data_IF_571488558789
#
_entry.id   IF_571488558789
#
_cell.length_a   1.000
_cell.length_b   1.000
_cell.length_c   1.000
_cell.angle_alpha   90.00
_cell.angle_beta   90.00
_cell.angle_gamma   90.00
#
_symmetry.space_group_name_H-M   'P 1'
#
loop_
_entity.id
_entity.type
_entity.pdbx_description
1 polymer ?
#
# COMPACT_ATOMS: atom_id res chain seq x y z
N UNK A 1 41.65 43.72 -5.86
CA UNK A 1 40.60 43.53 -4.99
C UNK A 1 39.79 42.19 -5.44
N UNK A 2 40.38 41.18 -4.82
CA UNK A 2 40.06 39.86 -4.94
C UNK A 2 38.82 39.18 -4.07
N UNK A 3 37.61 39.06 -5.01
CA UNK A 3 36.78 38.37 -4.23
C UNK A 3 36.97 37.01 -4.39
N UNK A 4 37.07 36.44 -2.95
CA UNK A 4 37.11 34.85 -2.30
C UNK A 4 35.48 34.28 -2.74
N UNK A 5 35.22 33.35 -3.64
CA UNK A 5 33.85 32.74 -3.75
C UNK A 5 33.78 31.28 -2.39
N UNK A 6 33.38 31.37 -1.10
CA UNK A 6 33.29 30.43 -0.52
C UNK A 6 32.31 29.45 -0.71
N UNK A 7 32.56 28.70 -1.61
CA UNK A 7 32.10 27.42 -1.96
C UNK A 7 31.85 26.15 -0.73
N UNK A 8 31.01 27.21 -0.18
CA UNK A 8 30.19 25.38 0.99
C UNK A 8 29.42 24.49 0.18
N UNK A 9 30.62 23.70 -0.10
CA UNK A 9 29.88 22.49 -0.53
C UNK A 9 29.09 22.23 0.59
N UNK A 10 27.86 21.85 0.99
CA UNK A 10 27.08 20.95 1.79
C UNK A 10 27.20 19.38 1.21
N UNK A 11 28.23 18.76 1.91
CA UNK A 11 28.08 17.45 1.67
C UNK A 11 27.26 16.70 2.87
N UNK A 12 26.00 16.59 1.45
CA UNK A 12 25.18 15.91 2.56
C UNK A 12 25.38 14.53 2.32
N UNK A 13 25.84 13.64 3.60
CA UNK A 13 26.20 12.45 3.43
C UNK A 13 24.67 11.77 3.51
N UNK A 14 24.67 10.88 2.39
CA UNK A 14 23.30 9.78 2.54
C UNK A 14 23.32 9.86 3.48
N UNK A 15 21.82 9.57 4.00
CA UNK A 15 21.32 8.23 5.27
C UNK A 15 21.53 7.04 4.86
N UNK A 16 21.42 6.17 4.77
CA UNK A 16 21.72 4.90 4.69
C UNK A 16 20.87 4.22 5.79
N UNK A 17 19.73 3.67 5.28
CA UNK A 17 18.68 2.85 6.61
C UNK A 17 19.05 0.74 5.90
N UNK A 18 19.31 0.16 7.53
CA UNK A 18 18.99 -1.07 6.91
C UNK A 18 17.79 -1.24 6.19
N UNK A 19 17.54 -2.35 5.79
CA UNK A 19 16.54 -3.55 5.14
C UNK A 19 15.04 -3.49 5.76
N UNK A 20 15.81 -4.07 7.33
CA UNK A 20 14.68 -3.87 8.33
C UNK A 20 14.11 -3.11 8.38
N UNK A 21 14.69 -1.87 8.95
CA UNK A 21 14.38 -0.48 9.19
C UNK A 21 13.62 0.30 7.87
N UNK A 22 14.13 0.22 6.87
CA UNK A 22 13.47 -0.17 5.33
C UNK A 22 11.96 -0.31 5.26
N UNK A 23 11.89 -1.56 5.87
CA UNK A 23 10.82 -2.05 5.43
C UNK A 23 9.76 -1.42 6.35
N UNK A 24 9.94 -1.39 7.91
CA UNK A 24 9.22 -0.72 8.67
C UNK A 24 8.80 0.78 8.21
N UNK A 25 9.61 1.49 7.93
CA UNK A 25 9.57 3.24 7.59
C UNK A 25 8.89 3.26 6.15
N UNK A 26 9.03 2.46 5.06
CA UNK A 26 8.74 2.92 3.62
C UNK A 26 7.36 2.12 3.75
N UNK A 27 7.14 0.58 4.17
CA UNK A 27 5.93 -0.38 3.72
C UNK A 27 4.97 0.16 5.08
N UNK A 28 5.66 -0.54 6.38
CA UNK A 28 4.61 -0.77 7.32
C UNK A 28 3.69 0.38 8.31
N UNK A 29 4.80 1.26 8.33
CA UNK A 29 4.25 2.67 9.28
C UNK A 29 3.40 3.39 8.07
N UNK A 30 3.86 3.86 6.80
CA UNK A 30 2.68 4.32 6.41
C UNK A 30 1.33 3.56 5.97
N UNK A 31 1.22 2.41 6.33
CA UNK A 31 -0.08 1.87 6.56
C UNK A 31 -0.20 2.07 8.02
N UNK A 32 -0.15 1.79 8.62
CA UNK A 32 -0.20 1.44 10.43
C UNK A 32 -0.75 3.21 10.53
N UNK A 33 -0.05 4.44 10.22
CA UNK A 33 -0.25 5.58 10.35
C UNK A 33 -1.07 6.61 9.66
N UNK A 34 -2.38 5.12 8.78
CA UNK A 34 -3.58 6.29 8.32
C UNK A 34 -4.08 6.50 9.24
N UNK A 35 -5.00 7.45 9.80
CA UNK A 35 -5.88 7.94 10.03
C UNK A 35 -6.76 6.91 9.55
N UNK A 36 -8.22 6.98 10.68
CA UNK A 36 -9.55 6.71 10.59
C UNK A 36 -10.46 7.73 9.26
N UNK A 37 -11.18 6.83 8.52
CA UNK A 37 -11.77 7.59 7.16
C UNK A 37 -10.88 7.42 5.66
N UNK A 38 -9.80 6.98 5.87
CA UNK A 38 -8.79 6.40 4.70
C UNK A 38 -8.87 5.39 4.26
N UNK A 39 -10.25 4.54 4.39
CA UNK A 39 -10.22 3.28 4.00
C UNK A 39 -9.43 2.79 2.68
N UNK A 40 -10.05 3.86 1.76
CA UNK A 40 -9.33 3.49 0.19
C UNK A 40 -7.86 3.53 0.32
N UNK A 41 -6.92 4.61 0.75
CA UNK A 41 -5.58 5.01 1.30
C UNK A 41 -4.91 3.66 1.70
N UNK A 42 -5.86 3.17 3.04
CA UNK A 42 -5.24 1.84 3.41
C UNK A 42 -5.51 0.75 2.19
N UNK A 43 -6.57 0.17 1.72
CA UNK A 43 -6.36 -0.25 0.33
C UNK A 43 -5.41 -0.25 -0.46
N UNK A 44 -5.51 1.49 -0.99
CA UNK A 44 -4.07 1.37 -2.10
C UNK A 44 -2.61 0.79 -1.56
N UNK A 45 -2.49 0.99 -0.85
CA UNK A 45 -1.42 1.07 -0.20
C UNK A 45 -0.86 -0.74 0.25
N UNK A 46 -2.09 -1.47 0.98
CA UNK A 46 -1.71 -3.00 1.29
C UNK A 46 -2.16 -3.87 0.61
N UNK A 47 -3.30 -3.72 -0.40
CA UNK A 47 -3.37 -4.48 -1.43
C UNK A 47 -2.22 -5.25 -2.61
N UNK A 48 -0.93 -4.31 -2.97
CA UNK A 48 0.18 -4.52 -3.65
C UNK A 48 1.14 -5.32 -3.11
N UNK A 49 1.02 -4.83 -1.77
CA UNK A 49 2.02 -5.93 -0.65
C UNK A 49 1.41 -7.26 -0.76
N UNK A 50 0.10 -7.28 -0.59
CA UNK A 50 -0.70 -8.49 -0.56
C UNK A 50 -0.60 -9.28 -1.54
N UNK A 51 -0.76 -8.89 -2.45
CA UNK A 51 -0.45 -9.39 -3.75
C UNK A 51 0.92 -10.34 -4.26
N UNK A 52 2.26 -9.47 -3.46
CA UNK A 52 3.59 -9.86 -3.55
C UNK A 52 3.75 -10.90 -2.51
N UNK A 53 3.18 -10.82 -0.98
CA UNK A 53 2.87 -11.68 -0.29
C UNK A 53 1.86 -13.23 -0.76
N UNK A 54 0.81 -13.00 -1.53
CA UNK A 54 0.12 -14.21 -2.61
C UNK A 54 1.17 -15.03 -3.33
N UNK A 55 1.87 -14.51 -4.24
CA UNK A 55 2.85 -14.75 -5.03
C UNK A 55 3.83 -15.52 -4.27
N UNK A 56 4.77 -15.00 -3.53
CA UNK A 56 5.49 -16.03 -2.50
C UNK A 56 5.02 -17.17 -1.70
N UNK A 57 3.88 -17.03 -1.01
CA UNK A 57 3.96 -18.08 -0.18
C UNK A 57 2.84 -19.10 -1.19
N UNK A 58 2.24 -18.65 -2.45
CA UNK A 58 1.57 -19.71 -3.57
C UNK A 58 2.70 -20.52 -4.22
N UNK A 59 3.82 -19.66 -4.43
CA UNK A 59 5.04 -19.83 -5.38
C UNK A 59 4.05 -19.72 -6.98
N UNK A 60 3.77 -18.63 -7.00
CA UNK A 60 2.92 -18.55 -8.33
C UNK A 60 3.20 -17.92 -9.53
N UNK A 61 4.82 -16.95 -8.85
CA UNK A 61 5.18 -16.21 -10.12
C UNK A 61 4.20 -15.05 -10.76
N UNK A 62 4.93 -14.60 -11.67
CA UNK A 62 3.65 -13.54 -12.64
C UNK A 62 2.93 -13.87 -12.89
N UNK A 63 2.19 -15.29 -13.02
CA UNK A 63 0.84 -15.74 -13.38
C UNK A 63 -0.42 -14.93 -13.33
N UNK A 64 -1.16 -14.88 -13.66
CA UNK A 64 -2.53 -13.93 -13.35
C UNK A 64 -3.68 -14.89 -12.54
N UNK A 65 -4.33 -14.53 -11.10
CA UNK A 65 -4.80 -14.79 -10.59
C UNK A 65 -5.91 -15.37 -11.37
N UNK A 66 -6.39 -16.79 -11.26
CA UNK A 66 -7.48 -17.25 -11.93
C UNK A 66 -8.40 -17.87 -10.32
N UNK A 67 -9.41 -18.00 -10.80
CA UNK A 67 -10.78 -18.61 -9.32
C UNK A 67 -10.44 -19.95 -8.93
N UNK A 68 -9.65 -20.78 -9.66
CA UNK A 68 -9.20 -22.02 -9.34
C UNK A 68 -7.80 -22.18 -9.09
N UNK A 69 -7.26 -21.07 -8.77
CA UNK A 69 -5.40 -20.65 -8.59
C UNK A 69 -5.35 -20.85 -6.74
N UNK A 70 -4.40 -21.29 -6.64
CA UNK A 70 -3.60 -21.17 -5.40
C UNK A 70 -3.15 -19.56 -4.45
N UNK A 71 -3.41 -18.74 -5.35
CA UNK A 71 -3.82 -17.46 -4.64
C UNK A 71 -5.02 -17.19 -3.93
N UNK A 72 -6.06 -17.45 -4.47
CA UNK A 72 -7.20 -17.41 -4.63
C UNK A 72 -7.78 -18.32 -3.01
N UNK A 73 -7.04 -19.24 -3.28
CA UNK A 73 -7.52 -20.48 -1.74
C UNK A 73 -7.42 -19.89 -0.71
N UNK A 74 -5.75 -19.17 -1.17
CA UNK A 74 -4.51 -18.58 -0.06
C UNK A 74 -5.65 -17.62 0.32
N UNK A 75 -6.11 -16.30 -0.53
CA UNK A 75 -7.66 -15.22 0.09
C UNK A 75 -8.62 -15.93 1.07
N UNK A 76 -9.15 -17.02 0.41
CA UNK A 76 -10.39 -17.84 1.30
C UNK A 76 -9.71 -17.67 2.53
N UNK A 77 -8.74 -18.33 2.62
CA UNK A 77 -8.30 -19.11 3.65
C UNK A 77 -7.67 -17.61 4.85
N UNK A 78 -7.27 -16.26 4.66
CA UNK A 78 -6.83 -15.78 5.50
C UNK A 78 -7.71 -14.88 5.83
N UNK A 79 -9.19 -14.83 4.80
CA UNK A 79 -9.95 -13.34 4.97
C UNK A 79 -11.52 -14.21 5.39
N UNK A 80 -11.25 -15.41 5.41
CA UNK A 80 -12.45 -16.48 6.13
C UNK A 80 -13.50 -16.19 5.02
N UNK A 81 -13.62 -16.30 3.90
CA UNK A 81 -14.76 -16.12 2.77
C UNK A 81 -15.28 -17.41 1.70
N UNK A 82 -15.59 -17.65 0.77
CA UNK A 82 -16.26 -18.15 0.20
C UNK A 82 -15.29 -18.23 -1.40
N UNK A 83 -15.07 -19.50 -1.84
CA UNK A 83 -14.38 -18.98 -3.18
C UNK A 83 -14.56 -17.51 -4.03
N UNK A 84 -15.91 -17.82 -4.61
CA UNK A 84 -16.59 -16.70 -5.08
C UNK A 84 -16.24 -15.05 -4.50
N UNK A 85 -16.37 -15.28 -3.57
CA UNK A 85 -16.25 -13.53 -2.89
C UNK A 85 -14.51 -13.50 -2.89
N UNK A 86 -14.03 -14.32 -2.68
CA UNK A 86 -12.25 -14.16 -2.85
C UNK A 86 -12.00 -13.31 -3.96
N UNK A 87 -12.45 -14.26 -4.99
CA UNK A 87 -12.11 -14.50 -6.58
C UNK A 87 -12.78 -12.56 -6.80
N UNK A 88 -14.31 -12.16 -6.12
CA UNK A 88 -14.70 -11.15 -6.50
C UNK A 88 -14.00 -10.03 -5.43
N UNK A 89 -13.15 -10.03 -4.73
CA UNK A 89 -12.34 -9.63 -4.01
C UNK A 89 -11.22 -8.80 -4.45
N UNK A 90 -10.68 -10.20 -5.00
CA UNK A 90 -9.07 -9.84 -6.00
C UNK A 90 -9.74 -9.19 -7.07
N UNK A 91 -10.68 -9.44 -7.73
CA UNK A 91 -11.10 -8.76 -9.48
C UNK A 91 -11.11 -7.00 -8.99
N UNK A 92 -11.98 -6.83 -7.90
CA UNK A 92 -12.27 -5.41 -7.09
C UNK A 92 -11.20 -4.62 -6.89
N UNK A 93 -10.55 -5.18 -6.02
CA UNK A 93 -9.47 -4.50 -5.40
C UNK A 93 -7.95 -4.68 -6.38
N UNK A 94 -7.74 -5.15 -6.91
CA UNK A 94 -6.40 -5.52 -7.42
C UNK A 94 -6.44 -5.16 -8.77
N UNK A 95 -7.63 -5.53 -9.36
CA UNK A 95 -7.83 -5.14 -11.13
C UNK A 95 -8.64 -3.63 -10.80
N UNK A 96 -9.10 -3.13 -10.19
CA UNK A 96 -10.18 -1.61 -9.87
C UNK A 96 -8.74 -0.76 -9.55
N UNK A 97 -8.37 -0.80 -7.87
CA UNK A 97 -7.95 0.07 -7.40
C UNK A 97 -6.45 0.03 -7.52
N UNK A 98 -6.07 -1.04 -7.72
CA UNK A 98 -4.43 -1.18 -8.17
C UNK A 98 -4.13 -0.21 -9.24
N UNK A 99 -5.23 -0.44 -10.58
CA UNK A 99 -4.26 -0.12 -11.93
C UNK A 99 -5.28 0.90 -12.30
N UNK A 100 -6.73 1.67 -11.99
CA UNK A 100 -7.63 2.44 -11.79
C UNK A 100 -7.77 3.78 -10.98
N UNK A 101 -6.99 3.17 -9.61
CA UNK A 101 -7.34 4.31 -8.67
C UNK A 101 -8.63 4.47 -8.30
N UNK A 102 -9.52 3.87 -8.45
CA UNK A 102 -11.00 3.19 -7.82
C UNK A 102 -11.26 1.85 -8.13
N UNK A 103 -11.88 0.75 -6.97
CA UNK A 103 -12.47 -0.25 -7.32
C UNK A 103 -13.04 -0.44 -8.40
N UNK A 104 -12.94 -1.69 -9.41
CA UNK A 104 -13.75 -1.57 -10.51
C UNK A 104 -15.28 -2.12 -10.29
N UNK A 105 -16.24 -1.69 -10.77
CA UNK A 105 -17.35 -2.21 -10.98
C UNK A 105 -17.26 -2.98 -12.68
N UNK A 106 -17.52 -4.02 -12.12
CA UNK A 106 -17.48 -5.34 -13.47
C UNK A 106 -19.23 -4.72 -14.19
N UNK A 107 -19.15 -5.66 -15.28
CA UNK A 107 -19.88 -4.93 -16.48
C UNK A 107 -21.05 -5.86 -15.97
N UNK A 108 -21.19 -6.76 -15.01
CA UNK A 108 -21.95 -7.71 -14.19
C UNK A 108 -22.10 -7.25 -13.34
N UNK A 109 -22.00 -5.72 -12.34
CA UNK A 109 -22.77 -5.32 -11.18
C UNK A 109 -22.02 -6.09 -10.05
N UNK A 110 -20.40 -6.51 -9.78
CA UNK A 110 -20.00 -6.84 -8.90
C UNK A 110 -20.09 -5.51 -7.92
N UNK A 111 -21.24 -5.57 -7.04
CA UNK A 111 -21.57 -4.63 -6.27
C UNK A 111 -20.86 -4.61 -5.04
N UNK A 112 -19.87 -3.60 -4.75
CA UNK A 112 -19.03 -3.63 -3.53
C UNK A 112 -19.32 -2.42 -2.80
N UNK A 113 -19.84 -2.34 -1.68
CA UNK A 113 -19.57 -1.57 -0.17
C UNK A 113 -18.40 -1.32 0.62
N UNK A 114 -17.87 -0.15 1.04
CA UNK A 114 -16.67 0.06 1.94
C UNK A 114 -17.58 -0.18 3.53
N UNK A 115 -17.02 -0.37 4.43
CA UNK A 115 -17.86 -0.27 5.86
C UNK A 115 -16.71 -0.06 6.99
N UNK A 116 -16.66 0.50 8.41
CA UNK A 116 -16.00 0.84 8.85
C UNK A 116 -16.26 -0.71 10.17
N UNK A 117 -17.24 -1.36 9.72
CA UNK A 117 -17.34 -2.73 10.76
C UNK A 117 -17.49 -3.57 10.38
N UNK A 118 -17.73 -4.67 11.05
CA UNK A 118 -17.65 -6.25 10.30
C UNK A 118 -16.50 -6.49 10.24
N UNK A 119 -16.33 -8.17 9.34
CA UNK A 119 -15.16 -8.72 9.35
C UNK A 119 -14.46 -8.16 7.94
N UNK A 120 -12.90 -8.46 7.92
CA UNK A 120 -12.52 -7.81 6.79
C UNK A 120 -13.17 -8.21 5.41
N UNK A 121 -13.73 -9.20 4.67
CA UNK A 121 -14.60 -8.90 3.59
C UNK A 121 -15.70 -10.32 4.42
N UNK A 122 -16.84 -9.67 3.68
CA UNK A 122 -18.13 -9.98 3.49
C UNK A 122 -19.10 -9.86 2.41
N UNK A 123 -20.17 -10.22 3.10
CA UNK A 123 -21.28 -10.44 1.68
C UNK A 123 -22.29 -9.71 2.75
N UNK A 124 -23.00 -8.44 1.88
CA UNK A 124 -24.73 -8.00 2.44
C UNK A 124 -25.40 -8.78 2.27
N UNK A 125 -26.91 -8.82 2.61
CA UNK A 125 -28.19 -9.38 2.52
C UNK A 125 -28.55 -9.29 0.51
N UNK A 126 -28.22 -7.89 0.13
CA UNK A 126 -28.34 -7.66 -1.07
C UNK A 126 -27.10 -9.03 -2.06
N UNK A 127 -26.38 -9.23 -1.43
CA UNK A 127 -25.15 -9.66 -2.46
C UNK A 127 -24.19 -8.75 -2.62
N UNK A 128 -24.17 -8.14 -1.89
CA UNK A 128 -23.43 -6.94 -2.08
C UNK A 128 -21.76 -7.32 -1.46
N UNK A 129 -20.40 -7.23 -2.12
CA UNK A 129 -19.80 -7.62 -1.32
C UNK A 129 -18.93 -6.05 -0.40
N UNK A 130 -18.82 -6.64 0.63
CA UNK A 130 -18.75 -5.57 2.20
C UNK A 130 -17.06 -5.57 2.17
N UNK A 131 -16.43 -5.27 2.03
CA UNK A 131 -14.91 -4.40 2.21
C UNK A 131 -14.86 -3.75 3.46
N UNK A 132 -13.91 -4.00 4.63
CA UNK A 132 -13.91 -3.39 6.01
C UNK A 132 -12.30 -3.07 5.92
N UNK A 133 -11.66 -2.09 5.22
CA UNK A 133 -10.36 -1.66 5.01
C UNK A 133 -9.36 -1.77 6.64
N UNK A 134 -10.32 -1.73 7.49
CA UNK A 134 -9.89 -1.35 8.94
C UNK A 134 -9.95 -2.48 10.04
N UNK A 135 -10.31 -3.68 9.48
CA UNK A 135 -10.31 -4.88 9.88
C UNK A 135 -9.05 -5.83 9.14
N UNK A 136 -9.03 -5.32 7.66
CA UNK A 136 -7.96 -6.07 6.97
C UNK A 136 -6.62 -5.43 7.20
N UNK A 137 -6.48 -4.02 7.22
CA UNK A 137 -5.03 -3.91 7.97
C UNK A 137 -4.61 -4.37 8.66
N UNK A 138 -4.82 -4.59 9.84
CA UNK A 138 -3.97 -5.24 11.19
C UNK A 138 -4.11 -7.11 10.58
N UNK A 139 -5.04 -7.86 9.81
CA UNK A 139 -5.37 -8.91 9.36
C UNK A 139 -3.81 -9.16 8.47
N UNK A 140 -3.77 -8.18 7.79
CA UNK A 140 -2.59 -8.17 6.62
C UNK A 140 -1.44 -8.07 6.90
N UNK A 141 -0.91 -6.98 7.92
CA UNK A 141 0.11 -6.59 8.71
C UNK A 141 0.54 -7.84 9.53
N UNK A 142 -0.46 -8.53 10.13
CA UNK A 142 -0.22 -9.56 10.84
C UNK A 142 0.61 -10.67 10.05
N UNK A 143 -0.17 -10.75 8.79
CA UNK A 143 0.16 -12.11 7.97
C UNK A 143 1.54 -11.64 7.43
N UNK A 144 2.07 -10.15 7.19
CA UNK A 144 3.47 -9.81 6.38
C UNK A 144 4.41 -10.28 7.67
N UNK A 145 4.09 -9.13 8.51
CA UNK A 145 5.54 -9.49 9.55
C UNK A 145 4.93 -11.05 10.30
N UNK A 146 4.59 -12.33 10.28
CA UNK A 146 4.84 -13.44 10.35
C UNK A 146 5.80 -14.45 8.79
N UNK A 147 5.57 -13.48 8.24
CA UNK A 147 5.89 -14.30 7.23
C UNK A 147 7.22 -13.16 6.19
N UNK A 148 8.33 -12.42 6.91
CA UNK A 148 8.93 -11.65 6.25
C UNK A 148 9.82 -12.35 5.17
N UNK A 149 10.11 -13.38 4.50
CA UNK A 149 10.95 -14.07 3.89
C UNK A 149 9.91 -13.54 2.13
N UNK A 150 9.25 -13.31 1.87
CA UNK A 150 8.56 -12.80 1.02
C UNK A 150 8.76 -11.17 0.23
N UNK A 151 9.50 -10.53 1.25
CA UNK A 151 10.21 -9.34 1.10
C UNK A 151 11.26 -9.59 0.67
N UNK A 152 12.22 -10.78 0.49
CA UNK A 152 13.69 -11.29 -0.40
C UNK A 152 13.32 -11.78 -1.32
N UNK A 153 12.28 -11.77 -2.22
CA UNK A 153 12.05 -12.07 -3.55
C UNK A 153 13.16 -11.55 -4.83
N UNK A 154 13.83 -12.51 -5.15
CA UNK A 154 14.79 -12.17 -5.79
C UNK A 154 14.37 -11.52 -7.60
N UNK A 155 13.31 -11.78 -7.85
CA UNK A 155 12.25 -11.53 -9.24
C UNK A 155 12.22 -10.01 -8.41
N UNK A 156 11.92 -9.66 -7.68
CA UNK A 156 11.03 -8.53 -6.77
C UNK A 156 11.81 -7.57 -5.98
N UNK A 157 13.50 -7.83 -5.87
CA UNK A 157 14.38 -7.42 -4.92
C UNK A 157 13.47 -5.40 -4.10
N UNK A 158 13.16 -5.60 -2.70
CA UNK A 158 13.41 -4.75 -2.33
C UNK A 158 14.86 -4.04 -1.83
N UNK A 159 15.40 -2.49 -2.06
CA UNK A 159 16.81 -2.36 -2.54
C UNK A 159 17.21 -2.49 -1.18
N UNK A 160 18.28 -3.08 -1.10
CA UNK A 160 19.06 -3.48 0.12
C UNK A 160 19.04 -1.94 1.09
N UNK A 161 19.32 -0.36 0.35
CA UNK A 161 19.27 0.70 0.59
C UNK A 161 18.67 1.29 0.01
N UNK A 162 17.63 2.29 0.77
CA UNK A 162 17.17 3.35 0.67
C UNK A 162 17.58 4.58 0.60
N UNK A 163 18.08 5.05 -0.48
CA UNK A 163 18.64 6.37 -0.60
C UNK A 163 17.52 7.67 -0.07
N UNK A 164 17.73 8.11 0.49
CA UNK A 164 16.77 9.70 1.00
C UNK A 164 17.84 10.86 0.73
N UNK A 165 17.14 11.58 -0.59
CA UNK A 165 17.78 13.04 -0.50
C UNK A 165 16.82 13.90 0.50
N UNK A 166 17.26 14.36 1.32
CA UNK A 166 17.14 15.82 2.41
C UNK A 166 16.29 16.36 1.00
N UNK A 167 14.82 17.19 1.36
CA UNK A 167 14.70 18.05 0.48
C UNK A 167 15.05 19.69 0.71
N UNK A 168 16.04 19.86 0.28
CA UNK A 168 16.34 21.13 0.34
C UNK A 168 15.46 22.08 0.74
N UNK A 169 15.33 22.77 2.56
CA UNK A 169 14.35 23.94 2.89
C UNK A 169 13.94 25.02 1.67
N UNK A 170 12.95 24.85 1.64
CA UNK A 170 12.81 25.95 0.22
C UNK A 170 12.76 27.44 1.24
N UNK A 171 13.80 28.16 1.28
CA UNK A 171 13.55 29.19 2.01
C UNK A 171 12.26 30.06 2.40
N UNK A 172 11.62 30.07 3.73
CA UNK A 172 10.44 30.95 3.62
C UNK A 172 10.87 32.00 2.88
N UNK A 173 9.61 32.29 1.98
CA UNK A 173 9.18 33.55 1.07
C UNK A 173 8.46 34.26 2.55
N UNK A 174 9.03 35.35 2.92
CA UNK A 174 8.38 36.31 3.75
C UNK A 174 7.75 36.95 2.64
N UNK A 175 6.36 36.56 2.70
CA UNK A 175 4.92 37.64 1.98
C UNK A 175 5.21 38.56 3.22
N UNK A 176 6.03 39.88 2.42
CA UNK A 176 5.41 41.72 3.11
C UNK A 176 4.22 41.71 2.24
N UNK A 177 3.53 41.48 2.92
CA UNK A 177 2.29 42.35 2.68
C UNK A 177 2.36 43.77 2.45
N UNK A 178 2.48 44.16 1.96
CA UNK A 178 2.28 46.24 1.55
C UNK A 178 0.57 46.09 1.62
N UNK A 179 0.52 46.82 2.32
CA UNK A 179 -0.93 47.28 2.82
C UNK A 179 -1.09 48.62 1.42
N UNK A 180 -1.92 48.73 0.17
CA UNK A 180 -2.51 49.83 0.12
C UNK A 180 -2.86 50.87 1.00
N UNK A 181 -2.33 52.01 1.08
CA UNK A 181 -2.79 53.32 1.41
C UNK A 181 -3.81 53.72 0.83
N UNK A 182 -5.38 53.46 1.56
CA UNK A 182 -6.31 54.32 0.96
C UNK A 182 -6.60 55.75 1.59
#
# INVERSE_FOLDING_TARGET
MQLQQDTSQNDETPITTSEPDAIQKWFYAPIEEQPEHRGFTILLLIIPIYERYLRHVCNHGDQKFYESSLPISQIMADTNVSREQANQFWQIMRNGLCHRGTPKQGNNLLAYAVSDEGPPVSQGSDGVLVINPYAIRPLLLKLFKSNPGFWSNSEYPVPDEIVTFSTPQRPEQQFTQTRPHI
#
